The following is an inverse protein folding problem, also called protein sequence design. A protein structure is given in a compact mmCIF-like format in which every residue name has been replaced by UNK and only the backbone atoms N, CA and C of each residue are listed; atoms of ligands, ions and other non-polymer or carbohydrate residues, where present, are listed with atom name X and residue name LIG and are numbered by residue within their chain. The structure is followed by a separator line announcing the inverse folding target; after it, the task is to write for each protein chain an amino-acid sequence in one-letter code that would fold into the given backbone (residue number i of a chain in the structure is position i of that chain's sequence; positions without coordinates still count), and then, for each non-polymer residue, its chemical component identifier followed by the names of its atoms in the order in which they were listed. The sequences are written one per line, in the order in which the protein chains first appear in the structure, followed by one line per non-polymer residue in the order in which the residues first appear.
data_IF_751587197584
#
_entry.id   IF_751587197584
#
_cell.length_a   1.000
_cell.length_b   1.000
_cell.length_c   1.000
_cell.angle_alpha   90.00
_cell.angle_beta   90.00
_cell.angle_gamma   90.00
#
_symmetry.space_group_name_H-M   'P 1'
#
loop_
_entity.id
_entity.type
_entity.pdbx_description
1 polymer ?
#
# COMPACT_ATOMS: atom_id res chain seq x y z
N UNK A 1 -13.36 -19.84 -6.82
CA UNK A 1 -11.77 -19.29 -7.43
C UNK A 1 -10.68 -18.50 -6.11
N UNK A 2 -10.26 -19.20 -5.30
CA UNK A 2 -9.82 -18.50 -4.30
C UNK A 2 -8.43 -17.87 -4.69
N UNK A 3 -8.08 -16.75 -4.47
CA UNK A 3 -6.85 -16.52 -4.90
C UNK A 3 -5.98 -16.66 -3.97
N UNK A 4 -5.04 -17.83 -4.38
CA UNK A 4 -4.53 -18.44 -3.51
C UNK A 4 -3.40 -17.50 -2.77
N UNK A 5 -3.26 -17.28 -1.91
CA UNK A 5 -2.34 -16.27 -0.57
C UNK A 5 -1.37 -16.45 -0.54
N UNK A 6 -0.06 -17.16 -1.70
CA UNK A 6 0.48 -17.52 -2.10
C UNK A 6 1.78 -15.97 -3.06
N UNK A 7 0.69 -15.10 -3.39
CA UNK A 7 1.68 -13.56 -3.58
C UNK A 7 1.60 -12.72 -2.39
N UNK A 8 2.88 -12.40 -2.55
CA UNK A 8 3.66 -11.93 -1.68
C UNK A 8 2.87 -10.54 -0.89
N UNK A 9 1.98 -10.07 -1.47
CA UNK A 9 1.05 -8.99 -1.30
C UNK A 9 0.17 -8.65 -2.32
N UNK A 10 -0.77 -8.10 -2.30
CA UNK A 10 -2.00 -7.92 -2.60
C UNK A 10 -1.68 -6.17 -3.34
N UNK A 11 -1.67 -5.81 -4.87
CA UNK A 11 -1.57 -4.23 -5.38
C UNK A 11 -2.98 -4.19 -6.49
N UNK A 12 -3.49 -3.04 -5.55
CA UNK A 12 -4.62 -2.53 -6.69
C UNK A 12 -4.48 -0.71 -7.32
N UNK A 13 -4.40 -0.80 -8.64
CA UNK A 13 -4.08 0.46 -9.63
C UNK A 13 -5.44 1.12 -9.14
N UNK A 14 -5.14 2.42 -9.17
CA UNK A 14 -6.30 3.55 -8.49
C UNK A 14 -6.18 4.13 -9.34
N UNK A 15 -7.03 5.86 -9.94
CA UNK A 15 -6.33 6.79 -10.75
C UNK A 15 -5.20 7.55 -10.28
N UNK A 16 -5.29 7.74 -9.35
CA UNK A 16 -4.48 8.85 -8.53
C UNK A 16 -3.02 7.80 -7.91
N UNK A 17 -2.85 6.72 -8.15
CA UNK A 17 -1.86 5.77 -7.72
C UNK A 17 -1.86 4.32 -6.88
N UNK A 18 -1.72 3.22 -5.88
CA UNK A 18 -1.23 2.13 -6.29
C UNK A 18 -1.64 2.10 -4.85
N UNK A 19 -2.82 1.01 -4.74
CA UNK A 19 -2.98 0.65 -3.39
C UNK A 19 -2.12 -0.68 -3.23
N UNK A 20 -1.68 -0.71 -1.80
CA UNK A 20 -1.24 -2.12 -1.57
C UNK A 20 -1.10 -2.74 -0.17
N UNK A 21 -1.86 -3.89 -0.20
CA UNK A 21 -2.48 -4.50 1.02
C UNK A 21 -1.14 -5.26 1.21
N UNK A 22 -0.66 -5.67 2.18
CA UNK A 22 0.35 -6.58 3.22
C UNK A 22 -0.13 -6.94 4.32
N UNK A 23 0.39 -8.59 4.35
CA UNK A 23 0.47 -8.83 6.05
C UNK A 23 1.65 -8.03 6.59
N UNK A 24 1.34 -8.47 7.85
CA UNK A 24 2.33 -8.02 9.22
C UNK A 24 3.85 -8.37 8.86
N UNK A 25 3.96 -9.58 7.92
CA UNK A 25 5.19 -10.27 7.92
C UNK A 25 5.53 -9.32 6.58
N UNK A 26 4.97 -9.17 5.58
CA UNK A 26 5.27 -8.38 4.50
C UNK A 26 6.09 -7.16 4.75
N UNK A 27 5.62 -6.55 5.48
CA UNK A 27 6.05 -4.93 5.74
C UNK A 27 7.75 -4.64 5.77
N UNK A 28 8.24 -3.80 4.66
CA UNK A 28 9.32 -3.39 4.76
C UNK A 28 9.49 -2.55 6.20
N UNK A 29 11.06 -2.73 6.39
CA UNK A 29 11.15 -1.88 7.47
C UNK A 29 10.92 -0.27 7.65
N UNK A 30 10.83 0.12 6.64
CA UNK A 30 10.28 1.83 6.64
C UNK A 30 8.39 1.53 6.87
N UNK A 31 8.27 1.03 6.69
CA UNK A 31 6.81 0.34 6.13
C UNK A 31 6.32 -0.02 8.32
N UNK A 32 7.30 -0.44 8.41
CA UNK A 32 6.66 -1.10 10.00
C UNK A 32 7.38 0.22 10.96
N UNK A 33 8.52 0.93 10.80
CA UNK A 33 8.99 1.61 11.81
C UNK A 33 7.56 3.24 10.76
N UNK A 34 7.17 3.23 10.36
CA UNK A 34 6.12 4.62 9.93
C UNK A 34 6.45 5.17 9.33
N UNK A 35 7.88 5.74 8.54
CA UNK A 35 8.12 6.33 7.67
C UNK A 35 7.69 6.08 6.59
N UNK A 36 6.81 6.07 6.30
CA UNK A 36 6.04 5.81 4.94
C UNK A 36 4.17 5.87 5.75
N UNK A 37 3.25 6.68 4.72
CA UNK A 37 1.81 6.69 5.29
C UNK A 37 1.63 4.84 5.44
N UNK A 38 1.36 4.61 6.01
CA UNK A 38 0.33 3.02 6.23
C UNK A 38 -0.64 2.95 7.38
N UNK A 39 -1.57 2.32 6.75
CA UNK A 39 -3.31 2.25 8.00
C UNK A 39 -3.42 0.62 7.93
N UNK A 40 -3.48 0.26 9.17
CA UNK A 40 -3.62 -0.85 9.89
C UNK A 40 -5.55 -1.58 10.01
N UNK A 41 -5.98 -2.09 9.47
CA UNK A 41 -7.32 -2.76 9.26
C UNK A 41 -7.01 -4.08 9.57
N UNK A 42 -7.34 -4.72 10.60
CA UNK A 42 -7.30 -5.99 11.66
C UNK A 42 -5.74 -6.48 11.55
N UNK A 43 -6.30 -7.07 10.31
CA UNK A 43 -5.01 -8.13 10.54
C UNK A 43 -3.78 -7.68 8.57
N UNK A 44 -4.84 -6.87 8.07
CA UNK A 44 -3.56 -5.97 7.01
C UNK A 44 -3.34 -5.05 7.07
N UNK A 45 -2.43 -4.28 6.47
CA UNK A 45 -1.63 -3.28 6.29
C UNK A 45 -1.88 -2.62 5.00
N UNK A 46 -2.34 -1.49 4.93
CA UNK A 46 -2.94 -0.91 3.66
C UNK A 46 -1.75 0.33 3.44
N UNK A 47 -0.92 0.36 2.39
CA UNK A 47 -0.01 1.27 1.47
C UNK A 47 -0.24 2.04 1.06
N UNK A 48 -0.74 3.32 0.71
CA UNK A 48 -0.88 4.59 -0.16
C UNK A 48 0.44 4.72 -1.10
N UNK A 49 0.85 4.27 -2.66
CA UNK A 49 1.75 5.26 -2.94
C UNK A 49 0.95 6.07 -4.42
N UNK A 50 1.00 7.18 -3.90
CA UNK A 50 0.38 8.13 -4.97
C UNK A 50 1.53 8.29 -6.40
N UNK A 51 0.28 8.41 -7.14
CA UNK A 51 1.55 8.44 -8.89
C UNK A 51 2.22 9.91 -8.77
N UNK A 52 3.43 10.29 -8.83
CA UNK A 52 3.96 11.71 -9.46
C UNK A 52 2.94 12.60 -9.50
N UNK A 53 2.40 12.37 -10.74
CA UNK A 53 2.30 13.48 -11.80
C UNK A 53 0.71 13.96 -10.48
N UNK A 54 0.13 13.21 -9.74
CA UNK A 54 -1.06 13.55 -9.04
C UNK A 54 -0.57 14.43 -7.76
N UNK A 55 0.66 14.24 -7.46
CA UNK A 55 1.08 14.93 -5.97
C UNK A 55 1.33 16.54 -6.67
N UNK A 56 1.55 16.46 -7.84
CA UNK A 56 1.64 18.13 -8.54
C UNK A 56 0.29 18.71 -8.49
N UNK A 57 -0.31 18.21 -8.58
CA UNK A 57 -2.05 18.35 -8.80
C UNK A 57 -2.76 19.41 -7.22
N UNK A 58 -2.25 18.65 -6.54
CA UNK A 58 -2.68 19.07 -5.12
C UNK A 58 -2.17 19.98 -4.27
N UNK A 59 -0.62 20.70 -4.68
CA UNK A 59 0.14 22.11 -4.34
C UNK A 59 0.21 22.93 -5.02
N UNK A 60 -0.94 23.00 -5.96
CA UNK A 60 -1.32 24.38 -6.67
C UNK A 60 -2.27 24.40 -6.32
#
# INVERSE_FOLDING_TARGET
MFAEIAVSYVKIRLPRGILKVKRSHQLRRRERDRQVPVWRVGSVYIVWSPNAETSRRDAE
#
